data_IF_445308051552
#
_entry.id   IF_445308051552
#
_cell.length_a   1.000
_cell.length_b   1.000
_cell.length_c   1.000
_cell.angle_alpha   90.00
_cell.angle_beta   90.00
_cell.angle_gamma   90.00
#
_symmetry.space_group_name_H-M   'P 1'
#
loop_
_entity.id
_entity.type
_entity.pdbx_description
1 polymer ?
#
# COMPACT_ATOMS: atom_id res chain seq x y z
N UNK A 1 7.89 15.28 -21.21
CA UNK A 1 7.71 14.25 -20.21
C UNK A 1 6.63 14.43 -18.67
N UNK A 2 5.96 13.53 -18.48
CA UNK A 2 4.87 13.96 -17.16
C UNK A 2 3.46 13.81 -17.38
N UNK A 3 2.89 12.82 -17.32
CA UNK A 3 1.63 12.94 -17.61
C UNK A 3 1.09 12.85 -15.92
N UNK A 4 1.93 13.02 -14.61
CA UNK A 4 2.01 12.91 -13.24
C UNK A 4 2.70 13.38 -12.55
N UNK A 5 1.69 14.48 -11.68
CA UNK A 5 2.88 15.29 -10.42
C UNK A 5 4.04 14.22 -9.67
N UNK A 6 3.24 12.98 -9.33
CA UNK A 6 4.25 11.55 -8.59
C UNK A 6 3.49 10.55 -9.00
N UNK A 7 4.35 9.58 -8.24
CA UNK A 7 3.68 8.54 -8.48
C UNK A 7 4.21 7.39 -6.94
N UNK A 8 3.40 6.82 -6.32
CA UNK A 8 3.44 6.08 -4.91
C UNK A 8 3.22 4.33 -5.83
N UNK A 9 3.88 3.79 -4.66
CA UNK A 9 4.09 2.73 -4.48
C UNK A 9 2.88 1.79 -3.64
N UNK A 10 1.54 1.08 -4.07
CA UNK A 10 1.06 0.73 -2.69
C UNK A 10 1.13 -0.68 -2.87
N UNK A 11 2.09 -1.44 -3.47
CA UNK A 11 2.30 -3.13 -3.66
C UNK A 11 3.30 -2.99 -2.40
N UNK A 12 4.23 -2.20 -2.38
CA UNK A 12 5.36 -1.98 -1.88
C UNK A 12 5.24 -1.38 -0.51
N UNK A 13 4.14 -0.57 -0.30
CA UNK A 13 3.22 -0.21 1.34
C UNK A 13 2.97 -1.08 1.83
N UNK A 14 1.90 -2.38 1.19
CA UNK A 14 1.34 -3.43 1.84
C UNK A 14 2.01 -4.74 1.50
N UNK A 15 3.03 -5.22 0.75
CA UNK A 15 3.19 -6.72 0.57
C UNK A 15 3.89 -7.19 1.96
N UNK A 16 3.61 -8.06 2.28
CA UNK A 16 4.43 -9.07 3.20
C UNK A 16 6.01 -9.32 2.42
N UNK A 17 7.14 -8.41 3.43
CA UNK A 17 8.27 -8.50 2.40
C UNK A 17 9.25 -9.91 2.21
N UNK A 18 8.32 -11.32 3.20
CA UNK A 18 8.60 -12.47 3.23
C UNK A 18 8.27 -13.33 1.84
N UNK A 19 6.75 -12.34 1.60
CA UNK A 19 5.85 -13.06 0.60
C UNK A 19 5.60 -11.96 -0.14
N UNK A 20 6.49 -11.18 -1.16
CA UNK A 20 5.59 -10.40 -1.94
C UNK A 20 4.36 -10.66 -2.84
N UNK A 21 3.91 -11.59 -2.99
CA UNK A 21 2.62 -11.86 -3.08
C UNK A 21 1.53 -11.93 -2.36
N UNK A 22 1.49 -11.77 -1.12
CA UNK A 22 0.87 -11.70 0.06
C UNK A 22 0.45 -10.14 0.59
N UNK A 23 -0.46 -9.89 0.94
CA UNK A 23 -1.02 -8.82 1.81
C UNK A 23 -0.05 -9.29 3.18
N UNK A 24 0.84 -8.04 3.85
CA UNK A 24 1.41 -8.48 4.90
C UNK A 24 -0.24 -8.45 6.47
N UNK A 25 0.02 -9.93 6.77
CA UNK A 25 -0.72 -10.27 7.55
C UNK A 25 -1.42 -9.03 8.39
N UNK A 26 -0.58 -7.47 9.11
CA UNK A 26 -1.53 -6.83 9.98
C UNK A 26 -2.48 -5.90 8.79
N UNK A 27 -2.57 -6.05 7.85
CA UNK A 27 -3.15 -5.34 6.78
C UNK A 27 -4.22 -6.03 5.71
N UNK A 28 -4.42 -7.48 6.60
CA UNK A 28 -5.46 -8.56 5.37
C UNK A 28 -6.65 -8.73 6.77
N UNK A 29 -8.02 -8.66 6.22
CA UNK A 29 -9.05 -8.87 6.85
C UNK A 29 -9.04 -10.44 6.95
N UNK A 30 -8.66 -11.22 5.86
CA UNK A 30 -8.76 -12.37 5.73
C UNK A 30 -9.18 -12.70 4.00
N UNK A 31 -9.47 -11.66 3.60
CA UNK A 31 -9.76 -12.04 2.19
C UNK A 31 -9.31 -11.67 1.47
N UNK A 32 -7.86 -11.80 1.46
CA UNK A 32 -6.47 -11.44 0.59
C UNK A 32 -6.32 -10.82 -0.33
N UNK A 33 -7.53 -9.63 -0.67
CA UNK A 33 -7.91 -8.53 -1.23
C UNK A 33 -7.98 -7.41 -1.19
N UNK A 34 -8.90 -7.18 -0.07
CA UNK A 34 -9.37 -5.89 0.80
C UNK A 34 -8.07 -5.69 1.58
N UNK A 35 -8.05 -4.36 2.07
CA UNK A 35 -7.16 -3.64 3.26
C UNK A 35 -8.09 -3.49 4.12
N UNK A 36 -7.94 -3.48 5.71
CA UNK A 36 -8.48 -3.19 7.16
C UNK A 36 -8.11 -1.70 7.27
N UNK A 37 -8.10 -1.30 8.33
CA UNK A 37 -8.13 0.35 8.82
C UNK A 37 -6.67 0.65 8.57
N UNK A 38 -5.59 -0.02 8.88
CA UNK A 38 -4.08 0.34 9.25
C UNK A 38 -3.95 -0.09 7.29
N UNK A 39 -4.62 -0.92 6.77
CA UNK A 39 -3.60 -1.25 5.25
C UNK A 39 -3.89 0.26 4.71
N UNK A 40 -5.27 0.97 4.99
CA UNK A 40 -5.90 1.93 4.42
C UNK A 40 -5.21 3.39 4.70
N UNK A 41 -4.74 2.66 6.02
CA UNK A 41 -4.00 4.12 6.46
C UNK A 41 -2.06 3.98 5.64
N UNK A 42 -1.42 2.99 5.34
CA UNK A 42 -0.92 2.94 4.90
C UNK A 42 -0.73 3.18 3.44
N UNK A 43 -1.59 3.25 2.65
CA UNK A 43 -2.00 3.67 1.54
C UNK A 43 -1.99 5.33 1.16
N UNK A 44 -2.47 5.54 2.97
CA UNK A 44 -3.10 7.10 2.54
C UNK A 44 -1.17 7.81 2.91
N UNK A 45 -0.79 6.86 3.64
CA UNK A 45 0.94 7.95 4.10
C UNK A 45 1.48 7.44 2.96
N UNK A 46 1.50 6.40 2.11
CA UNK A 46 2.21 6.39 1.06
C UNK A 46 1.79 7.07 -0.07
N UNK A 47 0.76 7.61 -0.25
CA UNK A 47 0.18 8.83 -1.08
C UNK A 47 0.85 10.01 -0.34
N UNK A 48 0.62 10.60 0.72
CA UNK A 48 0.78 11.77 1.21
C UNK A 48 2.75 12.11 0.80
N UNK A 49 3.83 10.96 1.10
CA UNK A 49 4.62 11.06 1.14
C UNK A 49 5.43 11.49 -0.60
N UNK A 50 4.74 11.09 -0.93
CA UNK A 50 5.03 11.76 -2.63
C UNK A 50 3.99 13.33 -2.83
N UNK A 51 3.68 13.45 -2.86
CA UNK A 51 2.52 14.93 -2.88
C UNK A 51 3.14 15.77 -1.64
N UNK A 52 3.47 15.89 -0.65
CA UNK A 52 3.60 16.44 0.26
C UNK A 52 5.33 16.51 1.17
#
# INVERSE_FOLDING_TARGET
>A
GGAFDAVCDADAALRDPADPVRLLPRYDPGDHLHFDDDGMRAIADCVSRVLL
#
